data_IF_276504162447
#
_entry.id   IF_276504162447
#
_cell.length_a   1.000
_cell.length_b   1.000
_cell.length_c   1.000
_cell.angle_alpha   90.00
_cell.angle_beta   90.00
_cell.angle_gamma   90.00
#
_symmetry.space_group_name_H-M   'P 1'
#
loop_
_entity.id
_entity.type
_entity.pdbx_description
1 polymer ?
#
# COMPACT_ATOMS: atom_id res chain seq x y z
N UNK A 1 2.82 37.86 -31.06
CA UNK A 1 2.78 36.76 -31.03
C UNK A 1 3.38 36.35 -29.41
N UNK A 2 2.72 36.79 -28.23
CA UNK A 2 3.36 36.49 -26.79
C UNK A 2 1.91 35.85 -26.21
N UNK A 3 1.43 34.86 -26.44
CA UNK A 3 0.04 34.84 -26.27
C UNK A 3 -0.73 33.32 -26.25
N UNK A 4 -0.02 32.62 -27.30
CA UNK A 4 -0.20 31.10 -27.03
C UNK A 4 0.39 30.50 -26.22
N UNK A 5 1.67 30.69 -26.30
CA UNK A 5 2.76 29.70 -25.83
C UNK A 5 3.13 29.68 -23.84
N UNK A 6 2.57 31.35 -23.81
CA UNK A 6 2.33 31.14 -22.27
C UNK A 6 1.58 30.04 -21.62
N UNK A 7 0.12 29.77 -22.08
CA UNK A 7 -1.01 29.61 -21.17
C UNK A 7 -0.50 28.13 -21.36
N UNK A 8 0.30 27.29 -22.38
CA UNK A 8 0.75 25.75 -22.66
C UNK A 8 1.63 25.43 -21.78
N UNK A 9 2.57 26.18 -21.15
CA UNK A 9 3.52 25.96 -20.07
C UNK A 9 2.77 26.44 -18.80
N UNK A 10 1.92 27.21 -18.35
CA UNK A 10 1.08 27.38 -17.14
C UNK A 10 -0.07 26.80 -17.34
N UNK A 11 -0.55 25.29 -17.76
CA UNK A 11 -1.30 24.49 -18.10
C UNK A 11 -0.38 23.43 -17.63
N UNK A 12 0.61 23.16 -18.28
CA UNK A 12 1.71 22.09 -18.23
C UNK A 12 2.37 22.15 -16.67
N UNK A 13 2.75 23.33 -16.10
CA UNK A 13 3.13 23.56 -14.69
C UNK A 13 2.38 22.58 -13.65
N UNK A 14 0.94 23.36 -14.14
CA UNK A 14 -0.22 22.82 -13.10
C UNK A 14 -0.23 21.23 -13.32
N UNK A 15 -0.41 20.85 -14.44
CA UNK A 15 -0.88 19.22 -14.23
C UNK A 15 0.47 18.12 -13.91
N UNK A 16 1.31 18.63 -13.56
CA UNK A 16 2.50 18.51 -13.04
C UNK A 16 2.49 18.16 -11.22
N UNK A 17 2.33 19.80 -10.95
CA UNK A 17 1.61 20.01 -9.83
C UNK A 17 0.38 19.21 -8.90
N UNK A 18 -0.80 18.71 -9.91
CA UNK A 18 -1.85 17.78 -9.88
C UNK A 18 -1.37 16.83 -9.60
N UNK A 19 -0.57 16.57 -10.29
CA UNK A 19 0.12 14.66 -10.05
C UNK A 19 0.83 14.66 -9.00
N UNK A 20 1.37 15.85 -7.97
CA UNK A 20 1.80 15.51 -6.51
C UNK A 20 1.12 15.09 -5.57
N UNK A 21 0.93 13.73 -5.78
CA UNK A 21 0.31 12.71 -4.63
C UNK A 21 1.60 11.91 -4.20
N UNK A 22 2.61 13.24 -4.18
CA UNK A 22 3.80 12.66 -3.79
C UNK A 22 3.98 11.75 -2.69
N UNK A 23 3.19 12.29 -1.39
CA UNK A 23 3.64 12.06 0.13
C UNK A 23 3.17 10.88 -0.03
N UNK A 24 1.87 9.90 -0.54
CA UNK A 24 1.67 8.73 -1.02
C UNK A 24 1.80 7.57 -1.54
N UNK A 25 2.71 8.00 -3.00
CA UNK A 25 3.10 6.97 -3.55
C UNK A 25 4.31 6.77 -2.93
N UNK A 26 5.12 7.07 -2.12
CA UNK A 26 6.31 6.77 -1.48
C UNK A 26 5.65 5.88 -0.40
N UNK A 27 4.89 6.23 0.21
CA UNK A 27 4.30 5.37 1.11
C UNK A 27 4.16 3.75 0.77
N UNK A 28 3.24 4.15 -0.35
CA UNK A 28 2.93 3.04 -0.86
C UNK A 28 3.97 1.85 -1.27
N UNK A 29 4.75 2.82 -2.60
CA UNK A 29 5.98 1.62 -2.50
C UNK A 29 6.90 1.45 -1.65
N UNK A 30 6.69 1.82 -0.49
CA UNK A 30 7.66 1.29 0.93
C UNK A 30 6.89 0.06 1.46
N UNK A 31 5.51 0.32 1.56
CA UNK A 31 4.64 -0.90 2.43
C UNK A 31 4.24 -1.90 1.64
N UNK A 32 4.28 -1.90 0.40
CA UNK A 32 4.68 -3.05 -0.76
C UNK A 32 6.40 -3.56 -0.81
N UNK A 33 7.32 -3.22 -0.66
CA UNK A 33 8.47 -3.36 -0.12
C UNK A 33 8.65 -4.18 1.06
N UNK A 34 7.92 -3.64 1.99
CA UNK A 34 7.93 -4.42 3.31
C UNK A 34 7.23 -5.95 3.10
N UNK A 35 5.90 -6.10 2.67
CA UNK A 35 5.70 -7.29 2.33
C UNK A 35 6.15 -8.09 1.66
N UNK A 36 6.99 -7.76 0.95
CA UNK A 36 7.66 -8.72 0.21
C UNK A 36 8.76 -10.08 0.38
N UNK A 37 8.99 -10.07 1.82
CA UNK A 37 9.43 -11.09 2.52
C UNK A 37 7.80 -11.80 2.97
N UNK A 38 6.78 -11.20 3.07
CA UNK A 38 5.56 -12.10 3.47
C UNK A 38 4.96 -12.96 2.05
N UNK A 39 5.50 -12.78 0.78
CA UNK A 39 4.86 -13.12 -0.52
C UNK A 39 4.91 -14.63 -0.70
N UNK A 40 5.20 -14.76 0.54
CA UNK A 40 5.52 -16.65 -0.37
C UNK A 40 4.88 -17.36 0.67
N UNK A 41 4.41 -16.73 1.99
CA UNK A 41 3.11 -17.48 2.65
C UNK A 41 1.97 -17.01 1.80
N UNK A 42 1.79 -15.34 1.64
CA UNK A 42 0.29 -15.02 1.16
C UNK A 42 -0.19 -15.26 0.00
N UNK A 43 0.73 -16.05 -0.53
CA UNK A 43 0.55 -16.44 -2.39
C UNK A 43 0.51 -18.78 -2.23
N UNK A 44 0.42 -18.88 -0.76
CA UNK A 44 0.57 -20.15 -0.67
C UNK A 44 2.15 -21.35 -1.12
N UNK A 45 2.67 -20.58 -1.30
CA UNK A 45 3.79 -20.75 -1.99
C UNK A 45 4.79 -21.80 -1.03
N UNK A 46 4.63 -20.99 0.48
CA UNK A 46 5.29 -21.74 1.69
C UNK A 46 4.27 -21.83 2.97
N UNK A 47 4.03 -22.68 3.54
CA UNK A 47 3.12 -23.26 4.69
C UNK A 47 3.74 -21.97 5.80
N UNK A 48 5.15 -21.86 5.98
CA UNK A 48 5.84 -21.30 6.75
C UNK A 48 5.89 -19.66 6.79
N UNK A 49 6.08 -19.27 7.43
CA UNK A 49 5.61 -17.03 8.02
C UNK A 49 7.06 -17.29 7.96
N UNK A 50 7.60 -16.43 7.11
CA UNK A 50 9.16 -16.02 6.92
C UNK A 50 9.51 -14.78 8.37
N UNK A 51 10.57 -15.23 9.74
CA UNK A 51 10.64 -13.83 10.59
C UNK A 51 10.70 -12.75 10.43
N UNK A 52 11.16 -12.10 9.07
CA UNK A 52 11.05 -10.99 8.93
C UNK A 52 9.33 -10.27 8.47
N UNK A 53 8.47 -11.14 8.05
CA UNK A 53 7.52 -11.02 7.74
C UNK A 53 6.91 -9.97 8.86
N UNK A 54 6.72 -10.66 9.96
CA UNK A 54 5.81 -10.20 10.84
C UNK A 54 6.52 -8.87 11.70
N UNK A 55 7.78 -8.56 11.67
CA UNK A 55 8.64 -7.68 11.87
C UNK A 55 7.99 -6.37 10.60
N UNK A 56 8.07 -6.58 9.40
CA UNK A 56 7.41 -5.79 8.27
C UNK A 56 5.73 -5.14 8.59
N UNK A 57 4.73 -6.40 8.82
CA UNK A 57 3.41 -5.81 8.92
C UNK A 57 3.71 -5.35 10.42
N UNK A 58 4.51 -5.55 11.35
CA UNK A 58 4.08 -4.80 12.58
C UNK A 58 4.67 -2.97 11.94
N UNK A 59 6.10 -2.71 11.29
CA UNK A 59 6.17 -1.91 10.83
C UNK A 59 5.13 -1.01 9.80
N UNK A 60 4.16 -1.18 8.82
CA UNK A 60 3.37 -0.93 8.45
C UNK A 60 2.14 -0.43 8.83
N UNK A 61 2.07 -0.78 9.92
CA UNK A 61 1.52 -0.53 10.89
C UNK A 61 1.52 1.03 12.13
N UNK A 62 3.20 1.02 11.79
CA UNK A 62 3.41 2.37 12.56
C UNK A 62 3.37 3.75 11.52
N UNK A 63 3.18 2.82 9.96
CA UNK A 63 3.25 4.54 9.43
C UNK A 63 1.98 4.66 9.18
N UNK A 64 0.47 4.37 9.55
CA UNK A 64 -0.68 4.63 9.48
C UNK A 64 -0.29 5.60 10.82
N UNK A 65 -0.42 6.59 10.68
CA UNK A 65 -1.07 7.88 11.83
C UNK A 65 -2.33 9.00 11.44
N UNK A 66 -3.21 8.67 10.20
CA UNK A 66 -4.05 9.06 10.44
C UNK A 66 -5.40 8.39 9.51
N UNK A 67 -6.70 8.98 10.00
CA UNK A 67 -7.60 8.26 8.72
C UNK A 67 -7.50 8.27 7.51
N UNK A 68 -6.85 9.77 6.67
CA UNK A 68 -6.18 9.41 5.51
C UNK A 68 -5.21 8.30 4.89
N UNK A 69 -4.25 8.93 5.87
CA UNK A 69 -3.08 7.50 5.64
C UNK A 69 -3.92 6.13 5.42
N UNK A 70 -4.55 5.71 6.65
CA UNK A 70 -5.19 4.41 6.47
C UNK A 70 -5.63 4.23 5.14
N UNK A 71 -6.80 4.93 4.46
CA UNK A 71 -7.12 4.61 3.40
C UNK A 71 -6.43 4.75 2.03
N UNK A 72 -4.82 5.65 2.26
CA UNK A 72 -4.31 5.59 1.31
C UNK A 72 -3.43 4.28 1.09
N UNK A 73 -3.16 3.54 2.46
CA UNK A 73 -2.86 2.58 2.36
C UNK A 73 -3.48 1.28 2.26
N UNK A 74 -4.73 1.59 2.86
CA UNK A 74 -5.57 0.57 2.09
C UNK A 74 -5.97 -0.15 0.82
N UNK A 75 -5.92 1.06 -0.02
CA UNK A 75 -6.07 1.08 -1.50
C UNK A 75 -5.05 0.76 -1.95
N UNK A 76 -3.72 1.30 -1.71
CA UNK A 76 -2.27 0.71 -1.99
C UNK A 76 -2.23 -0.73 -1.36
N UNK A 77 -2.69 -1.03 -0.80
CA UNK A 77 -2.68 -3.07 -0.41
C UNK A 77 -3.22 -3.78 -1.17
N UNK A 78 -4.73 -2.78 -1.25
CA UNK A 78 -5.61 -3.74 -2.76
C UNK A 78 -5.35 -4.10 -3.68
N UNK A 79 -4.44 -3.01 -4.25
CA UNK A 79 -3.94 -3.21 -5.72
C UNK A 79 -2.69 -4.05 -5.84
N UNK A 80 -1.44 -3.99 -4.30
CA UNK A 80 -0.65 -4.95 -4.33
C UNK A 80 -1.11 -6.25 -3.76
N UNK A 81 -2.42 -6.84 -3.48
CA UNK A 81 -2.91 -8.23 -3.08
C UNK A 81 -3.35 -8.41 -4.07
N UNK A 82 -4.05 -7.76 -5.09
CA UNK A 82 -4.61 -8.52 -6.33
C UNK A 82 -3.71 -8.27 -7.27
N UNK A 83 -2.49 -7.50 -7.46
CA UNK A 83 -1.58 -7.68 -8.10
C UNK A 83 -0.43 -9.36 -7.88
N UNK A 84 -0.14 -9.57 -6.75
CA UNK A 84 0.30 -10.43 -6.06
C UNK A 84 -0.17 -12.04 -6.13
N UNK A 85 -1.97 -11.87 -6.19
CA UNK A 85 -2.67 -12.69 -6.30
C UNK A 85 -2.97 -13.50 -4.55
N UNK A 86 -2.81 -12.86 -3.78
CA UNK A 86 -2.63 -12.62 -2.20
C UNK A 86 -4.00 -13.65 -2.19
N UNK A 87 -3.80 -14.90 -1.29
CA UNK A 87 -4.59 -15.87 -0.58
C UNK A 87 -5.67 -14.64 0.42
N UNK A 88 -6.55 -14.73 0.81
CA UNK A 88 -7.23 -13.62 1.77
C UNK A 88 -7.29 -14.21 3.14
N UNK A 89 -7.16 -15.54 3.03
CA UNK A 89 -7.24 -16.30 4.38
C UNK A 89 -5.88 -16.73 4.95
N UNK A 90 -4.68 -16.13 4.19
CA UNK A 90 -3.56 -16.30 4.60
C UNK A 90 -2.74 -14.96 5.09
N UNK A 91 -4.23 -14.06 4.54
CA UNK A 91 -3.61 -12.49 4.85
C UNK A 91 -4.22 -12.21 6.28
N UNK A 92 -5.61 -13.02 6.54
CA UNK A 92 -6.08 -12.73 7.71
C UNK A 92 -5.74 -13.46 9.04
N UNK A 93 -5.02 -14.34 8.32
CA UNK A 93 -4.22 -15.53 9.62
C UNK A 93 -2.74 -14.34 10.14
N UNK A 94 -2.73 -13.26 9.24
CA UNK A 94 -0.86 -12.79 9.90
C UNK A 94 -1.04 -12.49 11.27
N UNK A 95 -2.45 -11.18 11.47
CA UNK A 95 -2.28 -10.56 12.70
C UNK A 95 -2.05 -11.42 14.28
N UNK A 96 -2.94 -12.83 13.60
CA UNK A 96 -2.76 -13.89 14.71
C UNK A 96 -1.79 -14.41 15.00
N UNK A 97 -0.71 -15.17 13.75
CA UNK A 97 0.45 -14.89 13.52
C UNK A 97 2.16 -14.73 14.29
N UNK A 98 1.32 -13.44 14.31
CA UNK A 98 2.44 -12.47 14.24
C UNK A 98 1.81 -11.54 15.77
N UNK A 99 0.95 -11.86 16.70
CA UNK A 99 0.70 -11.62 17.26
C UNK A 99 0.90 -10.14 17.47
N UNK A 100 0.09 -9.39 16.36
CA UNK A 100 -0.02 -7.43 16.06
C UNK A 100 -1.30 -7.58 15.73
N UNK A 101 -1.30 -5.89 16.14
CA UNK A 101 -2.77 -5.45 15.58
C UNK A 101 -2.56 -4.67 14.10
N UNK A 102 -3.30 -5.03 12.94
CA UNK A 102 -3.06 -4.47 11.67
C UNK A 102 -4.49 -3.99 11.48
N UNK A 103 -4.29 -2.23 11.36
CA UNK A 103 -5.49 -1.92 11.33
C UNK A 103 -5.36 -1.75 9.45
N UNK A 104 -4.24 -1.93 9.15
CA UNK A 104 -4.67 -1.96 7.23
C UNK A 104 -4.85 -3.73 6.86
N UNK A 105 -6.16 -3.35 5.90
CA UNK A 105 -6.37 -5.19 5.89
C UNK A 105 -5.66 -5.25 4.42
N UNK A 106 -4.96 -6.54 4.17
CA UNK A 106 -4.14 -7.02 3.12
C UNK A 106 -5.19 -8.32 2.28
N UNK A 107 -6.32 -7.59 1.50
CA UNK A 107 -7.05 -7.86 0.82
C UNK A 107 -7.71 -7.39 -0.49
N UNK A 108 -8.00 -7.95 -1.77
CA UNK A 108 -7.79 -7.49 -2.83
C UNK A 108 -9.83 -6.96 -3.04
N UNK A 109 -10.39 -7.64 -2.02
CA UNK A 109 -11.56 -7.42 -1.90
C UNK A 109 -12.01 -6.48 -1.16
N UNK A 110 -11.40 -5.86 -0.55
CA UNK A 110 -11.53 -5.02 1.09
C UNK A 110 -12.03 -3.43 0.49
N UNK A 111 -13.19 -3.27 1.14
CA UNK A 111 -13.79 -1.43 0.79
C UNK A 111 -12.52 -0.36 1.76
N UNK A 112 -11.71 -0.10 0.73
CA UNK A 112 -10.93 1.00 1.79
C UNK A 112 -12.18 2.36 2.26
N UNK A 113 -13.53 2.65 1.62
CA UNK A 113 -13.59 3.75 1.44
C UNK A 113 -14.55 3.86 3.41
N UNK A 114 -14.50 2.95 3.82
CA UNK A 114 -14.92 2.82 5.43
C UNK A 114 -13.96 2.83 6.02
#
# INVERSE_FOLDING_TARGET
MVGRSAWVVGMIMVVVLAAARHTNAVSCAQAVAMLLPCKDYLTQKSSSLAPPCCQAASQLNGMVHSKPDLRNMCDCLKQAAAALHVIVDRAKSLPQMCHIQVPVPIDPNVDCSR
#
